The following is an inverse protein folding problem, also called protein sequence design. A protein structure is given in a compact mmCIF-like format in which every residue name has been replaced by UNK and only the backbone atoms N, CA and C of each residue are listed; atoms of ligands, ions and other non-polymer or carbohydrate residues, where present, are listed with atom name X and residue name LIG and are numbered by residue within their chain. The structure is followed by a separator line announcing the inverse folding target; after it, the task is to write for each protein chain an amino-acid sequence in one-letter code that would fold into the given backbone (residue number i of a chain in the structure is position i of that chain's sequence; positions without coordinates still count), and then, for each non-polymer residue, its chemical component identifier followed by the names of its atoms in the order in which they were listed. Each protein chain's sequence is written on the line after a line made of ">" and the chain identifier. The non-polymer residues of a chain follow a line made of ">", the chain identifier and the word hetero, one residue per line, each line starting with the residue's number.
data_IF_587127619421
#
_entry.id   IF_587127619421
#
_cell.length_a   1.000
_cell.length_b   1.000
_cell.length_c   1.000
_cell.angle_alpha   90.00
_cell.angle_beta   90.00
_cell.angle_gamma   90.00
#
_symmetry.space_group_name_H-M   'P 1'
#
loop_
_entity.id
_entity.type
_entity.pdbx_description
1 polymer ?
#
# COMPACT_ATOMS: atom_id res chain seq x y z
N UNK A 1 10.58 16.35 -2.88
CA UNK A 1 9.38 16.11 -3.61
C UNK A 1 9.64 14.41 -3.86
N UNK A 2 10.56 14.26 -4.74
CA UNK A 2 10.78 12.58 -5.01
C UNK A 2 11.72 12.00 -4.73
N UNK A 3 12.57 12.67 -3.63
CA UNK A 3 13.19 12.04 -2.59
C UNK A 3 11.79 11.39 -1.26
N UNK A 4 11.02 12.04 -0.58
CA UNK A 4 10.19 11.81 -0.06
C UNK A 4 9.53 10.47 -0.47
N UNK A 5 8.95 10.96 -1.95
CA UNK A 5 8.26 9.91 -2.92
C UNK A 5 9.35 8.38 -2.64
N UNK A 6 9.95 8.42 -3.13
CA UNK A 6 10.80 7.02 -3.05
C UNK A 6 10.92 6.20 -1.61
N UNK A 7 11.09 7.43 -0.57
CA UNK A 7 11.04 6.33 0.56
C UNK A 7 9.65 6.12 0.67
N UNK A 8 8.91 6.60 0.61
CA UNK A 8 7.53 6.07 1.24
C UNK A 8 7.13 4.76 -0.22
N UNK A 9 7.19 4.93 -1.64
CA UNK A 9 7.13 3.97 -1.97
C UNK A 9 8.21 2.49 -1.69
N UNK A 10 9.36 2.64 -0.87
CA UNK A 10 9.86 1.85 -0.53
C UNK A 10 9.40 1.36 0.84
N UNK A 11 8.91 2.10 1.11
CA UNK A 11 7.96 1.44 2.92
C UNK A 11 6.51 0.73 2.33
N UNK A 12 6.21 1.49 1.11
CA UNK A 12 4.90 0.40 0.59
C UNK A 12 4.97 -0.67 0.20
N UNK A 13 6.28 -0.96 -0.32
CA UNK A 13 6.95 -2.04 -0.90
C UNK A 13 6.99 -3.27 0.29
N UNK A 14 7.83 -2.68 1.32
CA UNK A 14 8.30 -3.70 2.44
C UNK A 14 7.12 -3.61 3.23
N UNK A 15 6.15 -2.81 3.15
CA UNK A 15 4.69 -3.45 3.78
C UNK A 15 4.09 -4.41 3.33
N UNK A 16 3.68 -4.07 1.69
CA UNK A 16 3.12 -4.80 0.99
C UNK A 16 3.79 -6.33 1.02
N UNK A 17 5.69 -6.37 1.13
CA UNK A 17 5.97 -7.58 1.33
C UNK A 17 5.79 -8.56 2.42
N UNK A 18 5.69 -7.71 3.90
CA UNK A 18 6.03 -8.14 5.09
C UNK A 18 4.03 -8.47 4.85
N UNK A 19 3.22 -8.13 4.79
CA UNK A 19 2.05 -8.33 4.78
C UNK A 19 1.59 -9.83 3.87
N UNK A 20 1.96 -9.89 2.67
CA UNK A 20 2.05 -10.92 2.35
C UNK A 20 3.38 -12.34 2.93
N UNK A 21 3.95 -12.28 3.52
CA UNK A 21 5.14 -13.24 3.77
C UNK A 21 6.00 -13.36 3.11
N UNK A 22 5.61 -12.37 1.76
CA UNK A 22 7.05 -13.25 0.55
C UNK A 22 5.96 -14.08 -0.32
N UNK A 23 4.91 -14.32 -0.11
CA UNK A 23 4.15 -15.27 -0.62
C UNK A 23 3.76 -14.97 -2.01
N UNK A 24 3.76 -13.52 -1.94
CA UNK A 24 3.17 -13.01 -3.61
C UNK A 24 4.16 -12.35 -4.33
N UNK A 25 4.61 -12.34 -5.52
CA UNK A 25 5.19 -11.41 -6.47
C UNK A 25 4.38 -10.48 -6.77
N UNK A 26 5.92 -9.57 -6.37
CA UNK A 26 5.05 -8.01 -7.00
C UNK A 26 4.52 -8.12 -8.35
N UNK A 27 3.55 -8.01 -9.35
CA UNK A 27 3.08 -8.01 -10.23
C UNK A 27 2.97 -6.27 -10.64
N UNK A 28 2.77 -6.23 -12.19
CA UNK A 28 3.02 -5.01 -12.88
C UNK A 28 1.32 -4.18 -12.39
N UNK A 29 0.62 -5.08 -12.34
CA UNK A 29 -1.09 -4.41 -11.44
C UNK A 29 -0.66 -3.93 -10.23
N UNK A 30 0.20 -3.88 -9.24
CA UNK A 30 0.10 -3.85 -8.14
C UNK A 30 0.98 -2.73 -7.87
N UNK A 31 1.71 -1.94 -9.11
CA UNK A 31 2.27 -0.77 -9.10
C UNK A 31 1.50 0.90 -8.74
N UNK A 32 0.48 0.53 -9.65
CA UNK A 32 -0.55 2.17 -9.18
C UNK A 32 -1.13 2.16 -8.24
N UNK A 33 -1.39 0.95 -7.09
CA UNK A 33 -1.63 0.96 -5.97
C UNK A 33 -0.70 1.35 -4.80
N UNK A 34 0.11 0.54 -5.26
CA UNK A 34 1.63 0.91 -4.08
C UNK A 34 1.80 2.44 -4.49
N UNK A 35 2.41 2.67 -5.53
CA UNK A 35 2.74 3.86 -6.18
C UNK A 35 1.60 5.09 -6.25
N UNK A 36 0.10 5.08 -5.69
CA UNK A 36 -0.86 6.14 -5.48
C UNK A 36 -0.75 6.43 -4.13
N UNK A 37 -0.62 5.11 -2.91
CA UNK A 37 -0.44 5.09 -1.58
C UNK A 37 0.73 6.34 -1.57
N UNK A 38 2.03 5.57 -1.75
CA UNK A 38 3.05 6.90 -1.33
C UNK A 38 3.11 8.02 -2.32
N UNK A 39 2.34 8.04 -3.57
CA UNK A 39 2.29 9.69 -3.69
C UNK A 39 1.43 10.48 -2.49
N UNK A 40 0.35 10.03 -2.09
CA UNK A 40 -0.47 10.97 -1.38
C UNK A 40 -0.22 11.21 0.00
N UNK A 41 1.12 10.13 0.15
CA UNK A 41 1.98 10.22 1.52
C UNK A 41 2.85 11.52 1.13
N UNK A 42 3.31 11.23 0.28
CA UNK A 42 4.42 12.66 -0.05
C UNK A 42 4.32 13.86 -0.41
N UNK A 43 3.19 13.77 -1.61
CA UNK A 43 2.41 15.05 -2.15
C UNK A 43 2.08 15.96 -1.07
N UNK A 44 2.72 16.08 0.40
CA UNK A 44 1.65 17.45 0.93
C UNK A 44 2.20 18.49 0.41
N UNK A 45 1.29 19.65 1.26
CA UNK A 45 1.55 20.89 1.01
C UNK A 45 2.82 21.12 1.97
N UNK A 46 3.31 20.80 2.57
CA UNK A 46 4.67 21.00 3.24
C UNK A 46 6.05 20.14 2.23
N UNK A 47 5.83 19.14 1.78
CA UNK A 47 6.82 18.41 1.19
C UNK A 47 6.77 19.24 -0.32
N UNK A 48 6.15 20.00 -0.48
CA UNK A 48 6.01 20.64 -1.97
C UNK A 48 6.44 21.84 -1.60
N UNK A 49 5.78 22.81 -0.78
CA UNK A 49 6.49 23.97 -0.46
C UNK A 49 8.23 23.67 -0.08
N UNK A 50 8.65 22.63 1.13
CA UNK A 50 9.93 22.61 0.80
C UNK A 50 10.33 22.43 -0.18
N UNK A 51 10.18 21.43 -1.07
CA UNK A 51 10.62 21.26 -2.39
C UNK A 51 11.20 22.63 -3.23
N UNK A 52 10.01 23.58 -3.39
CA UNK A 52 10.67 25.01 -3.76
C UNK A 52 11.59 25.35 -3.20
N UNK A 53 11.44 25.39 -1.26
CA UNK A 53 12.53 26.27 -0.61
C UNK A 53 14.00 25.84 -0.82
N UNK A 54 14.07 24.72 -1.45
CA UNK A 54 14.97 23.76 -1.71
C UNK A 54 16.06 23.89 -3.28
N UNK A 55 14.87 24.66 -4.19
CA UNK A 55 15.47 24.54 -5.37
C UNK A 55 15.93 26.21 -5.52
N UNK A 56 15.45 27.28 -4.44
CA UNK A 56 15.98 28.95 -4.56
C UNK A 56 15.03 29.37 -5.30
N UNK A 57 14.25 28.88 -6.03
CA UNK A 57 13.41 29.28 -7.36
C UNK A 57 12.16 29.89 -6.50
N UNK A 58 11.41 29.51 -5.96
CA UNK A 58 10.52 30.19 -4.84
C UNK A 58 10.60 29.70 -3.55
N UNK A 59 10.75 31.18 -2.34
CA UNK A 59 11.24 32.37 -3.12
C UNK A 59 12.86 32.31 -3.68
N UNK A 60 12.77 33.16 -4.76
CA UNK A 60 14.18 33.47 -4.93
C UNK A 60 15.38 33.25 -4.10
N UNK A 61 15.84 32.49 -3.99
CA UNK A 61 17.70 32.75 -3.30
C UNK A 61 18.35 31.57 -4.39
N UNK A 62 19.59 32.33 -5.04
CA UNK A 62 20.62 31.64 -6.00
C UNK A 62 21.38 31.09 -4.93
N UNK A 63 21.65 31.39 -3.50
CA UNK A 63 22.73 30.93 -3.00
C UNK A 63 22.23 29.47 -2.29
N UNK A 64 21.50 28.72 -2.06
CA UNK A 64 20.76 27.70 -2.04
C UNK A 64 21.10 26.82 -2.92
N UNK A 65 21.54 27.06 -3.82
CA UNK A 65 22.51 25.94 -5.03
C UNK A 65 23.49 25.56 -4.73
N UNK A 66 24.50 27.00 -4.95
CA UNK A 66 25.65 27.43 -4.26
C UNK A 66 25.72 26.24 -2.79
N UNK A 67 25.24 26.71 -1.92
CA UNK A 67 25.26 26.07 -0.41
C UNK A 67 25.50 24.41 -0.22
N UNK A 68 24.99 23.93 -1.78
CA UNK A 68 24.67 22.45 -1.70
C UNK A 68 26.28 22.22 -1.99
N UNK A 69 27.28 22.71 -2.73
CA UNK A 69 28.61 22.24 -3.22
C UNK A 69 29.49 22.90 -2.34
N UNK A 70 29.05 23.33 -0.66
CA UNK A 70 29.91 23.63 0.19
C UNK A 70 29.89 22.47 1.32
N UNK A 71 31.27 21.77 1.64
CA UNK A 71 30.68 20.35 2.40
C UNK A 71 30.55 20.95 3.59
N UNK A 72 29.53 21.13 4.15
CA UNK A 72 29.24 20.67 5.65
C UNK A 72 29.09 19.74 6.61
N UNK A 73 30.41 19.56 7.13
CA UNK A 73 30.47 18.74 8.43
C UNK A 73 29.10 17.95 8.74
N UNK A 74 29.07 16.58 8.99
CA UNK A 74 28.10 15.99 9.07
C UNK A 74 27.26 16.34 10.36
N UNK A 75 25.82 16.78 10.55
CA UNK A 75 24.87 16.07 11.31
C UNK A 75 23.79 15.63 10.81
N UNK A 76 23.57 14.35 11.08
CA UNK A 76 22.50 13.04 10.14
C UNK A 76 21.11 13.70 11.30
N UNK A 77 20.48 14.41 10.52
CA UNK A 77 19.11 14.70 10.80
C UNK A 77 18.31 13.46 11.22
N UNK A 78 17.76 13.57 12.85
CA UNK A 78 16.88 12.70 13.70
C UNK A 78 15.99 12.14 13.10
N UNK A 79 15.70 10.62 12.78
CA UNK A 79 14.42 10.29 12.41
C UNK A 79 12.97 10.84 13.57
N UNK A 80 12.27 11.33 12.39
CA UNK A 80 10.90 11.60 13.19
C UNK A 80 10.58 10.13 13.70
N UNK A 81 9.85 10.25 15.26
CA UNK A 81 9.24 8.97 15.90
C UNK A 81 8.04 9.16 14.97
N UNK A 82 7.72 7.59 14.60
CA UNK A 82 6.74 7.46 14.20
C UNK A 82 5.49 7.16 15.41
N UNK A 83 4.76 8.66 15.37
CA UNK A 83 3.62 8.41 15.89
C UNK A 83 3.01 6.69 16.02
N UNK A 84 2.79 5.86 16.46
CA UNK A 84 1.77 4.95 17.11
C UNK A 84 0.65 5.57 16.90
N UNK A 85 -0.68 5.65 15.90
CA UNK A 85 -1.31 5.96 16.01
C UNK A 85 -2.09 4.34 16.41
N UNK A 86 -1.54 4.05 17.94
CA UNK A 86 -2.30 2.40 18.15
C UNK A 86 -3.60 3.12 18.46
N UNK A 87 -4.89 1.89 18.39
CA UNK A 87 -6.17 1.94 18.23
C UNK A 87 -6.31 1.56 19.87
N UNK A 88 -7.14 2.56 20.30
CA UNK A 88 -8.49 1.94 21.61
C UNK A 88 -7.97 1.27 23.07
N UNK A 89 -6.69 0.96 23.00
CA UNK A 89 -6.68 0.12 24.62
C UNK A 89 -4.82 -0.48 25.12
N UNK A 90 -4.31 1.13 25.37
CA UNK A 90 -3.06 1.39 25.78
C UNK A 90 -2.65 0.36 26.24
N UNK A 91 -1.45 -0.56 26.45
CA UNK A 91 -1.14 -1.17 27.71
C UNK A 91 -0.87 -0.55 29.07
N UNK A 92 -0.91 0.77 28.94
CA UNK A 92 -1.19 1.51 29.96
C UNK A 92 -2.50 2.11 30.62
N UNK A 93 -3.65 1.85 29.93
CA UNK A 93 -5.06 1.93 30.54
C UNK A 93 -4.73 0.11 30.88
N UNK A 94 -4.74 -1.06 30.34
CA UNK A 94 -4.93 -2.58 30.62
C UNK A 94 -4.09 -2.45 32.33
N UNK A 95 -2.65 -1.83 32.31
CA UNK A 95 -1.80 -2.13 33.26
C UNK A 95 -2.52 -1.04 34.44
N UNK A 96 -3.35 0.29 34.36
CA UNK A 96 -3.92 1.01 35.13
C UNK A 96 -5.12 0.09 36.07
N UNK A 97 -5.80 -0.66 35.28
CA UNK A 97 -6.83 -1.54 35.81
C UNK A 97 -6.05 -2.99 36.54
N UNK A 98 -5.00 -3.09 36.23
CA UNK A 98 -4.74 -4.24 36.66
C UNK A 98 -4.26 -3.66 38.16
N UNK A 99 -3.43 -2.94 37.97
CA UNK A 99 -3.06 -2.05 38.96
C UNK A 99 -3.81 -1.67 40.01
N UNK A 100 -5.29 -1.68 40.18
CA UNK A 100 -6.10 -0.99 40.36
C UNK A 100 -7.29 -1.66 41.42
N UNK A 101 -7.17 -3.25 41.03
CA UNK A 101 -7.18 -4.62 41.02
C UNK A 101 -6.87 -5.55 41.83
N UNK A 102 -5.58 -5.22 41.89
CA UNK A 102 -4.31 -6.32 42.63
C UNK A 102 -4.12 -5.05 43.86
N UNK A 103 -4.34 -5.85 45.20
CA UNK A 103 -4.26 -5.73 46.68
C UNK A 103 -2.80 -4.74 46.58
N UNK A 104 -1.60 -5.54 46.11
CA UNK A 104 -0.64 -5.31 46.29
C UNK A 104 0.64 -5.68 45.20
N UNK A 105 0.37 -4.36 44.34
CA UNK A 105 0.93 -4.67 43.06
C UNK A 105 2.54 -4.38 42.51
N UNK A 106 3.59 -3.96 43.61
CA UNK A 106 4.58 -4.13 43.60
C UNK A 106 5.08 -6.13 44.11
N UNK A 107 3.83 -6.43 44.22
CA UNK A 107 3.54 -8.01 44.52
C UNK A 107 4.66 -9.02 43.65
N UNK A 108 5.53 -10.09 43.92
CA UNK A 108 6.04 -10.57 42.44
C UNK A 108 4.65 -11.22 42.03
N UNK A 109 3.98 -11.86 42.13
CA UNK A 109 2.55 -12.21 41.40
C UNK A 109 2.16 -11.65 40.89
N UNK A 110 2.02 -10.08 41.67
CA UNK A 110 1.20 -8.92 40.46
C UNK A 110 1.91 -8.46 39.23
N UNK A 111 3.43 -8.89 39.59
CA UNK A 111 5.00 -8.69 38.55
C UNK A 111 4.56 -9.81 37.30
N UNK A 112 4.48 -11.06 37.47
CA UNK A 112 4.25 -11.81 36.57
C UNK A 112 3.04 -11.69 36.19
N UNK A 113 2.19 -11.58 36.45
CA UNK A 113 0.53 -11.43 36.35
C UNK A 113 0.62 -10.24 34.97
N UNK A 114 1.09 -8.99 35.60
CA UNK A 114 1.31 -8.03 34.43
C UNK A 114 2.41 -8.22 33.15
N UNK A 115 3.74 -9.12 33.00
CA UNK A 115 4.34 -9.22 32.61
C UNK A 115 3.80 -10.71 31.20
N UNK A 116 2.85 -11.22 31.79
CA UNK A 116 2.40 -12.54 31.29
C UNK A 116 1.21 -12.15 30.03
N UNK A 117 0.37 -11.02 31.30
CA UNK A 117 -0.57 -9.86 30.08
C UNK A 117 -0.20 -9.38 29.41
N UNK A 118 0.82 -8.72 29.08
CA UNK A 118 1.62 -7.72 27.94
C UNK A 118 2.00 -8.91 27.27
N UNK A 119 2.47 -9.88 27.27
CA UNK A 119 3.66 -11.10 26.43
C UNK A 119 2.23 -11.30 25.81
N UNK A 120 0.98 -11.78 26.24
CA UNK A 120 -0.08 -12.09 25.60
C UNK A 120 -0.93 -11.11 24.69
N UNK A 121 -0.91 -9.40 25.34
CA UNK A 121 -1.22 -8.63 24.11
C UNK A 121 -0.41 -8.62 23.23
N UNK A 122 0.70 -8.62 23.33
CA UNK A 122 1.86 -8.35 22.70
C UNK A 122 1.77 -9.71 21.44
N UNK A 123 1.42 -10.58 21.72
CA UNK A 123 1.14 -11.82 20.50
C UNK A 123 0.27 -11.81 20.30
N UNK A 124 -1.55 -11.03 20.42
CA UNK A 124 -2.67 -11.02 19.98
C UNK A 124 -2.20 -10.11 19.05
N UNK A 125 -1.58 -8.76 19.43
CA UNK A 125 -1.44 -7.62 18.30
C UNK A 125 -0.47 -8.26 17.14
N UNK A 126 0.45 -9.10 17.31
CA UNK A 126 0.82 -9.17 16.24
C UNK A 126 0.29 -10.17 15.56
N UNK A 127 -0.42 -11.31 15.90
CA UNK A 127 -1.61 -12.26 15.35
C UNK A 127 -2.64 -11.61 14.58
N UNK A 128 -3.08 -10.33 15.08
CA UNK A 128 -4.34 -9.50 14.28
C UNK A 128 -3.51 -8.58 13.27
N UNK A 129 -2.31 -8.18 13.00
CA UNK A 129 -1.27 -7.64 12.42
C UNK A 129 -1.07 -8.85 11.22
N UNK A 130 -0.54 -9.91 11.60
CA UNK A 130 -0.13 -11.11 10.26
C UNK A 130 -1.82 -11.31 9.44
N UNK A 131 -2.53 -11.99 10.54
CA UNK A 131 -4.23 -12.06 9.99
C UNK A 131 -4.84 -11.35 8.62
N UNK A 132 -4.55 -9.89 8.99
CA UNK A 132 -4.90 -8.70 8.62
C UNK A 132 -4.22 -8.62 7.04
N UNK A 133 -3.00 -9.06 7.22
CA UNK A 133 -1.67 -8.68 6.19
C UNK A 133 -1.88 -9.97 5.26
N UNK A 134 -2.48 -11.27 5.67
CA UNK A 134 -2.39 -12.35 5.00
C UNK A 134 -4.28 -12.66 4.55
N UNK A 135 -4.79 -11.48 4.72
CA UNK A 135 -6.48 -11.28 4.15
C UNK A 135 -6.19 -10.43 3.02
N UNK A 136 -5.17 -9.45 3.14
CA UNK A 136 -5.05 -7.95 2.06
C UNK A 136 -3.98 -9.04 1.25
N UNK A 137 -3.60 -9.91 1.43
CA UNK A 137 -2.64 -10.49 0.12
C UNK A 137 -3.43 -11.80 -0.54
N UNK A 138 -4.08 -12.18 0.39
CA UNK A 138 -5.26 -13.44 -0.26
C UNK A 138 -6.13 -11.82 -1.25
N UNK A 139 -6.95 -10.96 -0.93
CA UNK A 139 -7.22 -10.20 -1.70
C UNK A 139 -6.48 -9.76 -3.13
N UNK A 140 -5.36 -9.99 -2.77
CA UNK A 140 -4.40 -8.65 -3.60
C UNK A 140 -4.60 -10.04 -4.56
N UNK A 141 -4.05 -11.31 -4.50
CA UNK A 141 -4.07 -12.71 -5.28
C UNK A 141 -5.26 -12.86 -5.73
N UNK A 142 -6.07 -12.67 -5.58
CA UNK A 142 -7.84 -13.08 -6.45
C UNK A 142 -7.52 -11.89 -7.34
N UNK A 143 -7.34 -10.54 -7.00
CA UNK A 143 -7.33 -9.64 -8.36
C UNK A 143 -6.38 -9.81 -9.02
N UNK A 144 -5.18 -10.54 -9.09
CA UNK A 144 -4.20 -10.83 -9.85
C UNK A 144 -4.96 -12.34 -10.75
N UNK A 145 -5.60 -12.93 -9.96
CA UNK A 145 -6.45 -14.09 -11.00
C UNK A 145 -7.19 -13.57 -11.96
N UNK A 146 -7.94 -12.58 -11.60
CA UNK A 146 -9.23 -11.64 -12.05
C UNK A 146 -8.49 -11.21 -13.71
N UNK A 147 -8.36 -12.28 -15.33
CA UNK A 147 -8.20 -11.82 -16.33
C UNK A 147 -8.76 -10.65 -16.56
N UNK A 148 -8.07 -9.72 -16.75
CA UNK A 148 -8.53 -8.48 -17.70
C UNK A 148 -8.77 -8.78 -19.00
N UNK A 149 -10.33 -8.67 -19.19
CA UNK A 149 -10.49 -9.01 -21.15
C UNK A 149 -10.21 -7.66 -21.36
N UNK A 150 -9.35 -7.32 -22.54
CA UNK A 150 -9.18 -6.56 -23.34
C UNK A 150 -10.25 -6.33 -24.30
N UNK A 151 -10.99 -5.80 -24.54
CA UNK A 151 -12.04 -5.67 -25.34
C UNK A 151 -11.41 -5.31 -26.92
N UNK A 152 -11.42 -6.19 -27.45
CA UNK A 152 -10.93 -6.47 -28.59
C UNK A 152 -11.83 -5.40 -29.69
N UNK A 153 -11.26 -4.15 -29.78
CA UNK A 153 -11.76 -2.98 -30.93
C UNK A 153 -11.02 -3.13 -31.99
N UNK A 154 -12.12 -3.43 -33.13
CA UNK A 154 -11.38 -3.26 -34.55
C UNK A 154 -10.28 -1.65 -34.67
N UNK A 155 -9.12 -2.01 -35.05
CA UNK A 155 -8.52 -0.86 -35.34
C UNK A 155 -8.54 -0.36 -36.24
N UNK A 156 -8.79 1.29 -36.48
CA UNK A 156 -9.27 2.06 -37.82
C UNK A 156 -8.27 1.79 -38.75
N UNK A 157 -8.70 1.59 -40.13
CA UNK A 157 -7.76 1.55 -41.36
C UNK A 157 -6.34 2.42 -41.44
N UNK A 158 -6.48 3.64 -40.73
CA UNK A 158 -5.30 4.32 -40.89
C UNK A 158 -4.77 5.05 -39.17
N UNK A 159 -3.49 3.98 -39.30
CA UNK A 159 -2.83 4.17 -38.05
C UNK A 159 -2.13 5.40 -37.77
N UNK A 160 -2.67 6.51 -37.53
CA UNK A 160 -1.96 8.57 -37.68
C UNK A 160 -0.86 8.17 -36.14
N UNK A 161 -0.49 6.96 -35.47
CA UNK A 161 0.60 6.56 -34.37
C UNK A 161 0.04 7.98 -33.28
N UNK A 162 -1.43 8.11 -33.38
CA UNK A 162 -1.54 9.11 -32.22
C UNK A 162 -2.83 8.00 -30.85
N UNK A 163 -2.93 8.59 -29.86
CA UNK A 163 -3.99 7.78 -29.00
C UNK A 163 -5.44 7.26 -29.81
N UNK A 164 -6.06 6.31 -29.99
CA UNK A 164 -7.10 5.77 -30.34
C UNK A 164 -8.66 6.02 -29.86
N UNK A 165 -9.56 6.94 -30.51
CA UNK A 165 -10.35 7.16 -29.68
C UNK A 165 -11.45 6.64 -30.23
N UNK A 166 -12.07 5.75 -29.40
CA UNK A 166 -13.23 4.84 -30.05
C UNK A 166 -14.73 5.34 -29.62
N UNK A 167 -15.85 5.41 -30.51
CA UNK A 167 -17.15 5.95 -30.09
C UNK A 167 -17.46 5.25 -29.15
N UNK A 168 -18.51 5.47 -28.33
CA UNK A 168 -19.20 4.64 -27.29
C UNK A 168 -19.88 3.41 -27.91
N UNK A 169 -20.61 3.79 -29.22
CA UNK A 169 -21.71 2.79 -29.97
C UNK A 169 -20.51 2.02 -30.71
N UNK A 170 -19.54 1.77 -30.64
CA UNK A 170 -17.85 0.86 -31.12
C UNK A 170 -17.49 0.21 -29.68
N UNK A 171 -17.71 1.08 -28.89
CA UNK A 171 -16.86 0.14 -27.30
C UNK A 171 -18.71 -0.72 -27.10
N UNK A 172 -19.56 -0.59 -27.20
CA UNK A 172 -20.90 -1.42 -27.42
C UNK A 172 -20.84 -2.48 -27.88
N UNK A 173 -20.35 -2.31 -29.23
CA UNK A 173 -20.56 -3.59 -30.17
C UNK A 173 -19.29 -5.04 -29.39
N UNK A 174 -18.28 -3.85 -29.16
CA UNK A 174 -17.27 -5.37 -29.02
C UNK A 174 -17.51 -6.03 -27.71
N UNK A 175 -18.04 -4.57 -27.12
CA UNK A 175 -18.88 -5.72 -25.53
C UNK A 175 -19.94 -6.90 -25.53
N UNK A 176 -20.67 -6.16 -26.63
CA UNK A 176 -21.49 -7.39 -27.23
C UNK A 176 -20.84 -8.81 -27.88
N UNK A 177 -19.55 -8.58 -28.89
CA UNK A 177 -19.21 -9.79 -29.16
C UNK A 177 -18.32 -10.62 -28.07
N UNK A 178 -17.65 -9.73 -27.21
CA UNK A 178 -17.17 -10.51 -26.06
C UNK A 178 -18.45 -11.16 -25.42
N UNK A 179 -19.06 -10.67 -25.15
CA UNK A 179 -20.28 -11.60 -24.09
C UNK A 179 -20.69 -12.69 -24.65
N UNK A 180 -20.73 -12.69 -26.53
CA UNK A 180 -21.15 -13.97 -26.96
C UNK A 180 -20.09 -15.18 -27.06
N UNK A 181 -18.66 -14.29 -26.98
CA UNK A 181 -17.21 -15.45 -27.32
C UNK A 181 -17.56 -16.36 -25.80
N UNK A 182 -17.72 -15.67 -24.56
CA UNK A 182 -17.83 -15.90 -23.40
C UNK A 182 -18.52 -17.06 -23.47
N UNK A 183 -20.26 -16.96 -23.79
CA UNK A 183 -21.20 -17.41 -23.68
C UNK A 183 -20.42 -19.15 -23.92
N UNK A 184 -20.39 -19.23 -25.61
CA UNK A 184 -19.58 -20.03 -26.18
C UNK A 184 -18.51 -21.32 -25.91
N UNK A 185 -17.58 -20.07 -25.05
CA UNK A 185 -16.30 -20.69 -24.20
C UNK A 185 -17.54 -21.36 -23.14
N UNK A 186 -18.15 -20.69 -22.44
CA UNK A 186 -18.71 -21.61 -21.62
C UNK A 186 -19.69 -22.99 -21.93
N UNK A 187 -20.28 -22.81 -22.73
CA UNK A 187 -21.14 -23.69 -23.08
C UNK A 187 -20.27 -25.12 -23.59
N UNK A 188 -18.97 -24.47 -24.34
CA UNK A 188 -17.72 -25.47 -24.62
C UNK A 188 -17.63 -26.12 -23.37
N UNK A 189 -16.76 -25.86 -22.36
CA UNK A 189 -16.50 -26.17 -20.88
C UNK A 189 -17.55 -27.03 -20.24
N UNK A 190 -18.93 -26.80 -20.50
CA UNK A 190 -20.04 -27.75 -19.90
C UNK A 190 -20.44 -28.89 -20.70
N UNK A 191 -20.16 -29.22 -22.36
CA UNK A 191 -20.16 -30.05 -23.83
C UNK A 191 -18.69 -30.98 -22.79
N UNK A 192 -17.59 -30.48 -22.69
CA UNK A 192 -16.96 -31.41 -22.27
C UNK A 192 -16.52 -31.70 -20.76
N UNK A 193 -17.47 -31.15 -20.17
CA UNK A 193 -17.92 -31.82 -18.93
C UNK A 193 -18.83 -33.21 -18.55
N UNK A 194 -19.56 -33.05 -19.67
CA UNK A 194 -20.36 -33.80 -19.55
C UNK A 194 -19.91 -35.03 -20.95
N UNK A 195 -18.93 -34.94 -21.59
CA UNK A 195 -18.81 -36.19 -22.86
C UNK A 195 -17.47 -36.98 -21.25
N UNK A 196 -17.77 -36.77 -20.14
CA UNK A 196 -16.58 -37.74 -19.54
C UNK A 196 -17.18 -37.99 -18.32
#
# INVERSE_FOLDING_TARGET
>A
LFGPLSRAYSQELTTYLHNSQGLLTVKKGDFFPLFWAAWMSSFTTDNILSSFRSTGIIPLDPKVVLKKFKKPTTEQGESSNSEQIGDGSSWRQIYGRIVSAVKDPSSKEAKELSTTFHSLQTQSELKNHEITGLRDALDTKKKHKKKKYTLELEEPRENTGGGMFFTPSKVKEAQFIERMKQQDREAKILRKAEDK
#
